data_IF_267402570253
#
_entry.id   IF_267402570253
#
_cell.length_a   1.000
_cell.length_b   1.000
_cell.length_c   1.000
_cell.angle_alpha   90.00
_cell.angle_beta   90.00
_cell.angle_gamma   90.00
#
_symmetry.space_group_name_H-M   'P 1'
#
loop_
_entity.id
_entity.type
_entity.pdbx_description
1 polymer ?
#
# COMPACT_ATOMS: atom_id res chain seq x y z
N UNK A 1 90.44 57.86 -186.76
CA UNK A 1 89.77 58.87 -187.33
C UNK A 1 88.28 58.14 -187.44
N UNK A 2 87.82 59.14 -187.49
CA UNK A 2 86.78 60.26 -186.83
C UNK A 2 85.22 59.64 -186.68
N UNK A 3 84.56 60.83 -186.00
CA UNK A 3 84.37 62.20 -185.47
C UNK A 3 83.59 62.39 -184.04
N UNK A 4 83.40 63.39 -183.20
CA UNK A 4 82.44 64.16 -182.55
C UNK A 4 81.28 64.47 -182.84
N UNK A 5 80.76 65.10 -182.18
CA UNK A 5 79.56 66.11 -181.48
C UNK A 5 79.56 66.26 -180.23
N UNK A 6 79.19 66.84 -179.35
CA UNK A 6 79.54 68.29 -178.85
C UNK A 6 78.26 68.62 -178.19
N UNK A 7 78.34 69.48 -176.98
CA UNK A 7 77.48 70.03 -175.69
C UNK A 7 76.05 70.91 -176.60
N UNK A 8 75.17 70.15 -176.14
CA UNK A 8 73.61 71.05 -175.85
C UNK A 8 72.64 70.85 -175.91
N UNK A 9 72.13 70.01 -174.66
CA UNK A 9 70.72 70.41 -174.19
C UNK A 9 70.50 70.44 -172.87
N UNK A 10 69.63 70.90 -172.19
CA UNK A 10 68.77 70.65 -171.13
C UNK A 10 67.65 69.88 -170.89
N UNK A 11 67.48 68.70 -170.29
CA UNK A 11 66.32 68.23 -170.05
C UNK A 11 65.91 68.89 -168.96
N UNK A 12 64.01 69.02 -169.57
CA UNK A 12 62.91 70.19 -169.15
C UNK A 12 62.00 69.07 -168.01
N UNK A 13 62.87 68.14 -166.74
CA UNK A 13 61.94 67.15 -166.63
C UNK A 13 61.62 68.06 -164.67
N UNK A 14 62.87 69.15 -164.00
CA UNK A 14 62.56 69.69 -162.73
C UNK A 14 61.70 70.62 -162.73
N UNK A 15 60.31 70.47 -162.41
CA UNK A 15 59.18 71.81 -162.71
C UNK A 15 57.97 72.10 -161.56
N UNK A 16 58.13 70.44 -160.42
CA UNK A 16 57.12 70.59 -159.72
C UNK A 16 57.37 69.66 -158.61
N UNK A 17 57.55 70.83 -157.32
CA UNK A 17 58.27 70.40 -155.90
C UNK A 17 57.45 69.06 -155.34
N UNK A 18 57.55 67.90 -155.44
CA UNK A 18 56.81 66.72 -155.44
C UNK A 18 58.49 65.91 -154.99
N UNK A 19 58.07 65.57 -153.50
CA UNK A 19 59.17 64.95 -152.70
C UNK A 19 58.99 63.34 -153.05
N UNK A 20 59.93 62.47 -152.92
CA UNK A 20 59.99 60.83 -153.38
C UNK A 20 60.34 59.89 -152.13
N UNK A 21 59.97 59.47 -151.79
CA UNK A 21 60.12 58.08 -150.91
C UNK A 21 60.09 58.22 -149.16
N UNK A 22 60.51 57.81 -148.42
CA UNK A 22 60.09 57.69 -146.99
C UNK A 22 60.82 58.30 -145.85
N UNK A 23 61.72 59.01 -146.73
CA UNK A 23 62.52 60.04 -145.94
C UNK A 23 62.35 61.54 -146.71
N UNK A 24 61.54 62.08 -147.57
CA UNK A 24 60.82 63.38 -147.74
C UNK A 24 61.80 64.18 -148.56
N UNK A 25 62.95 63.38 -149.50
CA UNK A 25 63.39 63.86 -150.24
C UNK A 25 63.14 64.99 -151.39
N UNK A 26 63.64 66.04 -151.56
CA UNK A 26 62.75 67.11 -152.70
C UNK A 26 64.06 66.90 -154.14
N UNK A 27 63.35 67.08 -155.03
CA UNK A 27 63.94 66.70 -156.40
C UNK A 27 65.40 67.69 -156.71
N UNK A 28 65.48 68.52 -155.61
CA UNK A 28 66.40 69.18 -156.11
C UNK A 28 67.68 68.23 -154.61
N UNK A 29 67.84 68.03 -153.85
CA UNK A 29 68.09 66.65 -152.85
C UNK A 29 68.77 65.29 -153.36
N UNK A 30 68.03 64.79 -154.52
CA UNK A 30 68.46 64.16 -155.21
C UNK A 30 69.03 64.11 -156.17
N UNK A 31 69.22 65.56 -157.15
CA UNK A 31 69.87 65.97 -158.00
C UNK A 31 71.16 66.40 -157.66
N UNK A 32 71.21 66.74 -156.17
CA UNK A 32 72.62 67.29 -155.11
C UNK A 32 73.23 65.53 -154.97
N UNK A 33 72.40 64.73 -154.64
CA UNK A 33 73.14 63.12 -154.34
C UNK A 33 73.30 62.49 -155.80
N UNK A 34 72.45 62.61 -157.10
CA UNK A 34 73.13 62.31 -158.31
C UNK A 34 74.53 62.86 -158.64
N UNK A 35 74.37 64.22 -158.50
CA UNK A 35 75.90 65.07 -158.87
C UNK A 35 76.57 64.69 -157.79
N UNK A 36 76.35 64.13 -156.83
CA UNK A 36 77.45 63.12 -155.78
C UNK A 36 77.84 62.53 -156.13
N UNK A 37 76.76 61.05 -156.78
CA UNK A 37 77.30 60.08 -157.46
C UNK A 37 78.12 60.00 -158.77
N UNK A 38 77.65 61.00 -159.53
CA UNK A 38 78.49 61.42 -160.87
C UNK A 38 79.60 62.09 -160.69
N UNK A 39 79.99 63.07 -159.41
CA UNK A 39 81.21 63.17 -159.13
C UNK A 39 82.16 62.09 -159.01
N UNK A 40 81.38 60.71 -158.19
CA UNK A 40 82.19 59.91 -157.64
C UNK A 40 82.53 59.15 -159.19
N UNK A 41 81.57 59.61 -160.41
CA UNK A 41 81.69 58.26 -161.15
C UNK A 41 82.48 58.53 -162.37
N UNK A 42 83.28 60.19 -162.59
CA UNK A 42 83.88 60.63 -163.37
C UNK A 42 85.34 60.46 -163.12
N UNK A 43 85.97 60.53 -161.87
CA UNK A 43 87.18 59.89 -161.99
C UNK A 43 86.97 58.57 -161.19
N UNK A 44 87.95 57.67 -162.46
CA UNK A 44 88.89 57.17 -162.85
C UNK A 44 90.08 57.20 -161.54
N UNK A 45 89.39 56.79 -160.26
CA UNK A 45 90.48 56.15 -159.22
C UNK A 45 89.56 54.98 -158.80
N UNK A 46 90.45 53.88 -158.86
CA UNK A 46 89.82 52.75 -158.15
C UNK A 46 89.19 52.89 -156.64
N UNK A 47 88.26 52.09 -156.62
CA UNK A 47 87.97 51.92 -155.26
C UNK A 47 89.13 51.04 -154.47
N UNK A 48 89.99 51.78 -153.68
CA UNK A 48 91.00 51.16 -152.87
C UNK A 48 90.39 50.47 -151.74
N UNK A 49 89.97 48.74 -151.84
CA UNK A 49 89.83 48.09 -150.76
C UNK A 49 89.90 48.12 -149.16
N UNK A 50 90.79 49.06 -149.23
CA UNK A 50 91.98 49.88 -148.25
C UNK A 50 90.93 51.03 -147.76
N UNK A 51 90.60 51.57 -147.95
CA UNK A 51 89.52 52.45 -147.43
C UNK A 51 87.71 52.17 -147.26
N UNK A 52 87.39 51.34 -147.64
CA UNK A 52 86.47 50.57 -147.36
C UNK A 52 86.79 49.77 -146.28
N UNK A 53 87.72 49.17 -146.09
CA UNK A 53 88.28 48.47 -144.71
C UNK A 53 88.74 49.07 -143.66
N UNK A 54 89.09 50.16 -143.94
CA UNK A 54 89.50 51.47 -142.69
C UNK A 54 88.33 51.97 -142.13
N UNK A 55 87.18 51.62 -143.31
CA UNK A 55 85.24 52.42 -142.91
C UNK A 55 85.43 51.71 -141.77
N UNK A 56 84.61 50.28 -142.45
CA UNK A 56 84.74 48.64 -141.29
C UNK A 56 85.42 48.87 -140.09
N UNK A 57 86.78 48.93 -140.10
CA UNK A 57 87.71 49.08 -139.38
C UNK A 57 87.24 50.52 -138.32
N UNK A 58 86.64 51.89 -138.86
CA UNK A 58 86.02 52.55 -138.16
C UNK A 58 84.66 52.36 -137.08
N UNK A 59 83.68 51.80 -137.98
CA UNK A 59 82.83 50.92 -137.55
C UNK A 59 82.82 50.01 -136.33
N UNK A 60 83.73 48.92 -136.61
CA UNK A 60 83.89 47.77 -135.64
C UNK A 60 84.56 48.58 -134.37
N UNK A 61 85.71 49.51 -134.45
CA UNK A 61 86.25 50.30 -133.00
C UNK A 61 85.17 51.40 -132.27
N UNK A 62 83.94 51.50 -133.50
CA UNK A 62 82.63 52.18 -132.34
C UNK A 62 82.07 51.41 -131.62
N UNK A 63 81.17 50.03 -132.38
CA UNK A 63 80.75 48.82 -132.10
C UNK A 63 81.32 47.88 -131.05
N UNK A 64 82.71 47.92 -131.02
CA UNK A 64 83.04 46.93 -130.23
C UNK A 64 82.71 47.19 -128.65
N UNK A 65 83.15 48.46 -128.52
CA UNK A 65 82.67 49.51 -126.48
C UNK A 65 81.34 49.29 -126.80
N UNK A 66 80.49 49.30 -127.54
CA UNK A 66 79.21 49.34 -127.67
C UNK A 66 78.52 47.60 -127.38
N UNK A 67 79.25 46.24 -128.10
CA UNK A 67 79.18 45.37 -127.50
C UNK A 67 79.74 44.56 -126.10
N UNK A 68 80.63 45.16 -126.04
CA UNK A 68 81.14 44.78 -124.43
C UNK A 68 80.23 45.54 -123.12
N UNK A 69 79.98 46.69 -123.32
CA UNK A 69 78.84 47.16 -122.71
C UNK A 69 77.12 46.39 -122.62
N UNK A 70 77.52 45.99 -123.68
CA UNK A 70 76.22 44.94 -123.84
C UNK A 70 76.46 43.87 -122.85
N UNK A 71 77.48 43.10 -123.17
CA UNK A 71 77.90 42.00 -122.57
C UNK A 71 78.19 42.13 -121.37
N UNK A 72 78.55 42.99 -120.66
CA UNK A 72 78.59 43.80 -118.85
C UNK A 72 77.33 43.76 -118.72
N UNK A 73 76.61 44.69 -118.81
CA UNK A 73 75.51 45.18 -118.95
C UNK A 73 74.21 43.86 -118.24
N UNK A 74 74.02 42.90 -119.63
CA UNK A 74 73.72 41.41 -119.77
C UNK A 74 74.19 40.47 -118.56
N UNK A 75 75.39 40.76 -118.18
CA UNK A 75 76.59 39.91 -116.93
C UNK A 75 75.77 40.54 -115.74
N UNK A 76 75.66 41.92 -115.59
CA UNK A 76 75.28 42.53 -114.35
C UNK A 76 73.98 41.94 -114.07
N UNK A 77 72.95 42.08 -115.03
CA UNK A 77 71.69 41.70 -114.69
C UNK A 77 71.59 40.46 -114.97
N UNK A 78 72.53 39.09 -115.35
CA UNK A 78 71.96 37.92 -114.62
C UNK A 78 72.73 37.75 -113.06
N UNK A 79 73.56 38.50 -113.37
CA UNK A 79 74.14 39.09 -111.30
C UNK A 79 72.80 39.17 -110.76
N UNK A 80 71.84 40.34 -111.20
CA UNK A 80 71.11 41.54 -110.49
C UNK A 80 69.92 40.14 -110.31
N UNK A 81 69.55 39.40 -111.41
CA UNK A 81 68.33 38.51 -111.34
C UNK A 81 69.05 37.08 -110.33
N UNK A 82 70.17 36.71 -110.13
CA UNK A 82 70.50 35.70 -109.30
C UNK A 82 70.51 36.14 -107.78
N UNK A 83 71.07 37.95 -107.41
CA UNK A 83 71.47 38.19 -105.87
C UNK A 83 69.80 38.22 -105.67
N UNK A 84 68.79 38.95 -106.85
CA UNK A 84 67.36 39.19 -106.07
C UNK A 84 66.58 37.58 -106.12
N UNK A 85 67.29 36.68 -106.97
CA UNK A 85 66.55 35.37 -106.74
C UNK A 85 66.81 34.84 -105.75
N UNK A 86 67.93 34.63 -104.98
CA UNK A 86 68.86 34.26 -103.97
C UNK A 86 68.10 35.19 -102.26
N UNK A 87 68.26 36.45 -102.65
CA UNK A 87 67.25 37.32 -101.57
C UNK A 87 66.03 36.91 -101.46
N UNK A 88 65.00 36.94 -102.46
CA UNK A 88 64.27 36.46 -102.48
C UNK A 88 63.44 35.29 -101.93
N UNK A 89 64.53 34.22 -102.30
CA UNK A 89 64.42 32.74 -101.57
C UNK A 89 64.76 32.41 -100.28
N UNK A 90 65.54 33.51 -99.61
CA UNK A 90 66.14 34.06 -98.41
C UNK A 90 64.98 34.10 -97.41
N UNK A 91 64.31 35.31 -97.85
CA UNK A 91 62.91 36.19 -97.52
C UNK A 91 62.13 35.09 -97.18
N UNK A 92 61.76 34.11 -98.05
CA UNK A 92 60.46 33.40 -98.56
C UNK A 92 60.62 31.94 -97.31
N UNK A 93 61.88 31.75 -96.88
CA UNK A 93 62.62 30.67 -96.07
C UNK A 93 62.53 31.32 -94.38
N UNK A 94 62.93 32.66 -94.35
CA UNK A 94 62.69 33.24 -93.65
C UNK A 94 61.03 33.44 -92.84
N UNK A 95 60.51 33.64 -94.12
CA UNK A 95 58.86 34.09 -93.89
C UNK A 95 58.56 32.33 -93.33
N UNK A 96 58.47 31.10 -94.11
CA UNK A 96 58.39 29.76 -93.80
C UNK A 96 59.08 29.51 -91.54
N UNK A 97 59.85 29.91 -91.92
CA UNK A 97 61.12 29.37 -90.23
C UNK A 97 60.07 30.01 -89.30
N UNK A 98 59.35 31.93 -89.31
CA UNK A 98 58.48 32.55 -88.72
C UNK A 98 57.35 31.73 -88.22
N UNK A 99 56.72 31.27 -89.89
CA UNK A 99 55.26 31.04 -89.60
C UNK A 99 55.51 29.66 -88.48
N UNK A 100 56.29 28.80 -88.49
CA UNK A 100 56.61 27.30 -88.39
C UNK A 100 56.64 27.99 -86.83
N UNK A 101 57.23 28.63 -86.64
CA UNK A 101 57.81 29.14 -84.68
C UNK A 101 56.56 29.60 -84.37
N UNK A 102 55.59 30.53 -85.26
CA UNK A 102 54.35 30.96 -84.99
C UNK A 102 53.57 29.75 -84.75
N UNK A 103 53.36 28.31 -85.44
CA UNK A 103 52.79 27.75 -84.94
C UNK A 103 53.51 26.51 -83.65
N UNK A 104 54.18 26.55 -83.54
CA UNK A 104 55.07 25.75 -82.41
C UNK A 104 54.58 26.77 -81.12
N UNK A 105 54.38 27.71 -81.38
CA UNK A 105 54.06 28.62 -79.76
C UNK A 105 52.82 28.58 -79.90
N UNK A 106 51.98 28.45 -80.48
CA UNK A 106 50.26 28.24 -80.59
C UNK A 106 49.85 26.72 -79.73
N UNK A 107 50.85 25.77 -80.83
CA UNK A 107 50.68 24.64 -80.05
C UNK A 107 51.06 24.55 -78.69
N UNK A 108 52.11 25.33 -78.58
CA UNK A 108 52.89 25.27 -76.77
C UNK A 108 52.33 26.01 -76.04
N UNK A 109 51.19 26.98 -76.36
CA UNK A 109 50.64 27.82 -75.98
C UNK A 109 49.12 26.66 -75.01
N UNK A 110 48.55 26.10 -76.43
CA UNK A 110 47.52 25.58 -76.40
C UNK A 110 47.42 24.40 -75.23
N UNK A 111 48.83 23.24 -75.79
CA UNK A 111 48.97 22.59 -74.43
C UNK A 111 49.10 23.27 -73.18
N UNK A 112 49.67 24.06 -72.98
CA UNK A 112 50.00 24.78 -71.69
C UNK A 112 48.72 25.39 -70.70
N UNK A 113 47.86 25.79 -71.75
CA UNK A 113 46.40 26.49 -71.18
C UNK A 113 45.54 25.07 -70.78
N UNK A 114 45.61 23.40 -71.63
CA UNK A 114 45.10 22.66 -71.56
C UNK A 114 45.29 21.87 -70.09
N UNK A 115 46.64 21.88 -69.83
CA UNK A 115 47.15 21.69 -68.65
C UNK A 115 47.39 22.08 -67.88
N UNK A 116 46.77 23.25 -67.14
CA UNK A 116 46.35 24.40 -66.79
C UNK A 116 44.51 24.16 -66.32
N UNK A 117 43.74 23.50 -67.57
CA UNK A 117 42.24 23.36 -66.81
C UNK A 117 42.27 21.87 -66.13
N UNK A 118 42.61 21.19 -66.53
CA UNK A 118 43.16 19.91 -65.82
C UNK A 118 43.56 20.06 -65.05
N UNK A 119 44.74 20.91 -64.73
CA UNK A 119 45.01 21.01 -63.12
C UNK A 119 44.32 21.76 -62.16
N UNK A 120 43.73 23.01 -62.54
CA UNK A 120 42.39 23.48 -62.07
C UNK A 120 41.10 22.34 -61.57
N UNK A 121 40.91 21.56 -62.84
CA UNK A 121 39.70 20.80 -62.39
C UNK A 121 40.07 19.27 -61.40
N UNK A 122 41.46 19.28 -61.60
CA UNK A 122 41.83 18.01 -60.40
C UNK A 122 42.29 18.54 -59.02
N UNK A 123 42.69 20.03 -59.09
CA UNK A 123 42.39 20.69 -57.47
C UNK A 123 40.92 20.64 -57.06
N UNK A 124 39.87 21.28 -57.84
CA UNK A 124 38.70 21.43 -57.40
C UNK A 124 37.87 19.79 -57.27
N UNK A 125 38.85 19.18 -58.20
CA UNK A 125 38.32 17.66 -57.51
C UNK A 125 38.59 17.26 -56.30
N UNK A 126 39.70 16.99 -56.11
CA UNK A 126 40.94 16.91 -54.23
C UNK A 126 40.03 17.95 -53.42
N UNK A 127 39.84 19.17 -53.78
CA UNK A 127 38.94 20.26 -52.72
C UNK A 127 37.14 19.58 -52.86
N UNK A 128 36.87 18.85 -53.79
CA UNK A 128 35.14 18.23 -53.22
C UNK A 128 35.41 17.30 -52.40
N UNK A 129 36.11 16.34 -52.81
CA UNK A 129 36.74 14.91 -52.20
C UNK A 129 36.97 15.23 -50.82
N UNK A 130 37.82 16.24 -50.10
CA UNK A 130 37.85 16.54 -48.67
C UNK A 130 36.90 16.84 -48.15
N UNK A 131 35.80 17.92 -48.62
CA UNK A 131 34.74 18.35 -48.11
C UNK A 131 33.82 17.35 -47.96
N UNK A 132 33.69 16.58 -49.23
CA UNK A 132 33.05 14.78 -48.79
C UNK A 132 33.34 14.24 -47.53
N UNK A 133 34.91 13.88 -47.77
CA UNK A 133 35.15 13.32 -46.61
C UNK A 133 34.68 13.65 -44.90
N UNK A 134 35.49 15.27 -45.25
CA UNK A 134 35.14 15.65 -43.73
C UNK A 134 33.21 15.58 -43.52
N UNK A 135 32.41 16.03 -44.25
CA UNK A 135 31.47 15.64 -43.78
C UNK A 135 30.55 14.36 -43.71
N UNK A 136 30.96 13.66 -43.98
CA UNK A 136 31.18 11.47 -43.97
C UNK A 136 31.42 11.55 -42.48
N UNK A 137 32.83 12.52 -41.80
CA UNK A 137 33.32 12.23 -40.54
C UNK A 137 32.15 13.06 -39.35
N UNK A 138 31.90 13.95 -40.36
CA UNK A 138 30.87 14.46 -39.01
C UNK A 138 29.95 13.72 -38.81
N UNK A 139 29.13 12.96 -40.02
CA UNK A 139 27.64 12.90 -40.04
C UNK A 139 28.35 11.28 -39.06
N UNK A 140 29.30 10.55 -39.39
CA UNK A 140 29.85 9.62 -38.42
C UNK A 140 29.76 9.58 -36.84
N UNK A 141 29.95 10.58 -36.16
CA UNK A 141 30.49 11.14 -34.94
C UNK A 141 28.86 11.33 -34.75
N UNK A 142 28.67 12.29 -35.37
CA UNK A 142 26.82 12.62 -35.09
C UNK A 142 25.97 11.39 -34.49
N UNK A 143 26.48 10.39 -35.18
CA UNK A 143 25.79 8.95 -35.39
C UNK A 143 26.21 8.39 -34.58
N UNK A 144 27.25 8.45 -33.91
CA UNK A 144 28.02 7.71 -32.83
C UNK A 144 27.36 8.62 -31.60
N UNK A 145 27.33 9.80 -31.40
CA UNK A 145 27.12 10.85 -30.30
C UNK A 145 25.05 10.58 -30.44
N UNK A 146 24.94 10.14 -31.13
CA UNK A 146 22.81 9.50 -31.00
C UNK A 146 23.05 8.29 -30.17
N UNK A 147 23.86 7.42 -31.02
CA UNK A 147 23.98 6.16 -30.08
C UNK A 147 24.44 5.61 -28.98
N UNK A 148 25.02 6.98 -28.20
CA UNK A 148 25.76 6.88 -26.93
C UNK A 148 24.56 7.44 -26.17
N UNK A 149 23.83 8.42 -26.71
CA UNK A 149 22.75 8.86 -26.04
C UNK A 149 21.13 7.91 -25.95
N UNK A 150 21.15 7.41 -26.77
CA UNK A 150 20.18 6.27 -27.25
C UNK A 150 20.85 5.22 -25.61
N UNK A 151 21.94 4.92 -25.39
CA UNK A 151 22.18 3.86 -25.03
C UNK A 151 21.88 4.52 -23.35
N UNK A 152 22.76 5.34 -23.16
CA UNK A 152 22.43 6.50 -21.79
C UNK A 152 20.92 6.54 -21.74
N UNK A 153 20.04 6.87 -22.57
CA UNK A 153 18.42 7.32 -22.25
C UNK A 153 18.01 5.84 -21.84
N UNK A 154 18.63 4.40 -22.71
CA UNK A 154 17.81 3.18 -21.95
C UNK A 154 18.42 3.11 -21.01
N UNK A 155 19.50 3.19 -19.84
CA UNK A 155 20.41 2.69 -19.34
C UNK A 155 19.51 2.77 -17.92
N UNK A 156 19.15 4.79 -18.48
CA UNK A 156 18.24 5.56 -17.32
C UNK A 156 16.54 4.50 -16.98
N UNK A 157 16.27 4.34 -18.60
CA UNK A 157 14.73 3.92 -18.23
C UNK A 157 14.71 2.46 -17.58
N UNK A 158 15.99 1.88 -18.05
CA UNK A 158 15.90 0.79 -16.96
C UNK A 158 16.46 0.46 -15.26
N UNK A 159 16.84 1.73 -15.47
CA UNK A 159 17.21 2.30 -14.00
C UNK A 159 16.08 2.57 -13.32
N UNK A 160 15.19 3.42 -13.69
CA UNK A 160 13.35 3.85 -13.50
C UNK A 160 13.05 2.66 -13.14
N UNK A 161 12.73 1.59 -13.94
CA UNK A 161 11.97 0.09 -14.20
C UNK A 161 12.37 -0.28 -12.87
N UNK A 162 14.11 -0.36 -12.48
CA UNK A 162 14.60 -1.59 -11.67
C UNK A 162 13.81 -0.70 -10.53
N UNK A 163 14.34 0.24 -10.29
CA UNK A 163 13.59 1.27 -8.76
C UNK A 163 11.68 1.17 -8.38
N UNK A 164 10.98 1.32 -9.85
CA UNK A 164 10.11 1.14 -9.65
C UNK A 164 9.28 -1.02 -9.37
N UNK A 165 10.35 -1.62 -9.93
CA UNK A 165 10.25 -2.90 -8.94
C UNK A 165 10.53 -3.66 -8.02
N UNK A 166 11.52 -2.81 -7.57
CA UNK A 166 11.92 -2.33 -5.87
C UNK A 166 11.02 -1.68 -5.10
N UNK A 167 10.14 -0.80 -5.49
CA UNK A 167 9.04 -0.42 -4.39
C UNK A 167 8.41 -1.00 -4.70
N UNK A 168 7.55 -1.91 -5.95
CA UNK A 168 6.63 -2.62 -5.72
C UNK A 168 7.07 -3.60 -4.73
N UNK A 169 7.91 -4.05 -4.86
CA UNK A 169 8.81 -5.15 -3.81
C UNK A 169 8.31 -5.09 -2.35
N UNK A 170 8.60 -3.22 -2.20
CA UNK A 170 8.50 -2.87 -0.94
C UNK A 170 6.78 -2.80 -0.41
N UNK A 171 6.45 -2.57 -1.39
CA UNK A 171 5.10 -2.10 -1.03
C UNK A 171 4.29 -3.75 -1.07
N UNK A 172 4.70 -4.48 -1.52
CA UNK A 172 4.26 -6.01 -1.15
C UNK A 172 4.46 -6.39 -0.38
N UNK A 173 5.90 -6.82 0.69
CA UNK A 173 5.89 -6.94 1.92
C UNK A 173 5.29 -5.99 2.81
N UNK A 174 5.30 -4.97 2.76
CA UNK A 174 4.39 -4.05 4.14
C UNK A 174 2.82 -4.71 3.72
N UNK A 175 2.12 -4.95 2.97
CA UNK A 175 0.63 -5.24 2.22
C UNK A 175 0.66 -6.65 3.26
N UNK A 176 1.59 -7.29 2.78
CA UNK A 176 1.48 -8.69 3.34
C UNK A 176 2.11 -8.80 4.76
N UNK A 177 2.73 -7.43 5.10
CA UNK A 177 3.18 -7.34 6.85
C UNK A 177 1.47 -6.64 7.52
N UNK A 178 0.60 -6.11 6.95
CA UNK A 178 -0.49 -5.55 7.08
C UNK A 178 -1.19 -6.84 7.37
N UNK A 179 -1.91 -7.87 6.33
CA UNK A 179 -2.49 -8.71 5.98
C UNK A 179 -2.46 -10.08 7.04
N UNK A 180 -0.66 -9.77 7.76
CA UNK A 180 -0.59 -10.39 8.63
C UNK A 180 -0.68 -10.15 10.06
N UNK A 181 -0.86 -8.57 10.37
CA UNK A 181 -1.26 -7.91 11.36
C UNK A 181 -2.96 -7.90 11.51
N UNK A 182 -3.48 -7.89 10.24
CA UNK A 182 -5.20 -8.09 10.31
C UNK A 182 -5.27 -9.46 10.88
N UNK A 183 -4.81 -10.44 10.71
CA UNK A 183 -4.64 -11.99 10.54
C UNK A 183 -4.41 -11.98 12.33
N UNK A 184 -3.70 -11.35 13.01
CA UNK A 184 -3.28 -11.89 14.10
C UNK A 184 -4.59 -10.71 14.89
N UNK A 185 -5.13 -9.99 14.82
CA UNK A 185 -6.07 -8.83 15.59
C UNK A 185 -7.36 -9.73 15.38
N UNK A 186 -7.75 -10.61 14.04
CA UNK A 186 -8.85 -11.04 13.98
C UNK A 186 -8.92 -12.12 15.06
N UNK A 187 -7.61 -13.30 14.64
CA UNK A 187 -7.60 -14.03 15.53
C UNK A 187 -8.10 -13.40 17.46
N UNK A 188 -7.05 -12.88 17.35
CA UNK A 188 -6.95 -11.80 18.79
C UNK A 188 -8.69 -11.49 18.98
N UNK A 189 -9.87 -10.92 18.61
CA UNK A 189 -10.92 -10.71 18.76
C UNK A 189 -11.73 -11.77 18.81
N UNK A 190 -11.56 -13.09 18.27
CA UNK A 190 -12.01 -14.59 17.85
C UNK A 190 -12.31 -14.85 19.71
N UNK A 191 -10.81 -14.59 19.93
CA UNK A 191 -10.41 -15.32 20.96
C UNK A 191 -11.06 -14.39 22.37
N UNK A 192 -10.66 -13.00 22.34
CA UNK A 192 -11.89 -12.12 22.93
C UNK A 192 -13.40 -12.64 23.30
N UNK A 193 -13.78 -12.55 22.27
CA UNK A 193 -15.38 -12.88 22.12
C UNK A 193 -15.33 -14.29 22.47
N UNK A 194 -14.97 -15.40 22.02
CA UNK A 194 -14.85 -16.97 22.82
C UNK A 194 -15.20 -16.69 24.43
N UNK A 195 -13.88 -15.62 24.80
CA UNK A 195 -14.00 -15.59 26.53
C UNK A 195 -15.01 -14.80 27.02
N UNK A 196 -15.39 -13.88 26.19
CA UNK A 196 -16.92 -12.97 26.58
C UNK A 196 -17.78 -14.16 27.02
N UNK A 197 -18.19 -14.95 25.95
CA UNK A 197 -19.29 -15.80 25.93
C UNK A 197 -18.70 -16.42 27.10
N UNK A 198 -18.36 -17.53 27.41
CA UNK A 198 -17.36 -18.55 28.09
C UNK A 198 -17.82 -17.90 29.48
N UNK A 199 -17.59 -15.99 29.59
CA UNK A 199 -17.74 -15.58 31.08
C UNK A 199 -19.34 -15.34 30.98
N UNK A 200 -20.04 -14.73 30.24
CA UNK A 200 -21.49 -14.82 29.89
C UNK A 200 -22.19 -16.33 30.89
N UNK A 201 -21.82 -17.30 29.91
CA UNK A 201 -22.67 -18.50 30.34
C UNK A 201 -21.95 -18.49 32.27
N UNK A 202 -21.08 -18.59 32.11
CA UNK A 202 -20.42 -18.61 33.93
C UNK A 202 -21.15 -17.63 35.08
N UNK A 203 -21.75 -16.52 34.32
CA UNK A 203 -22.18 -15.47 35.14
C UNK A 203 -24.31 -15.85 35.33
N UNK A 204 -24.60 -16.52 33.80
CA UNK A 204 -25.96 -16.95 33.56
C UNK A 204 -25.66 -17.84 34.80
N UNK A 205 -25.09 -18.87 34.90
CA UNK A 205 -24.79 -19.79 35.67
C UNK A 205 -25.01 -19.72 36.93
N UNK A 206 -24.43 -19.25 37.44
CA UNK A 206 -24.08 -17.77 38.63
C UNK A 206 -25.31 -17.82 39.26
N UNK A 207 -25.79 -17.05 38.28
CA UNK A 207 -26.97 -16.01 39.09
C UNK A 207 -28.14 -17.01 39.09
N UNK A 208 -28.75 -18.22 38.40
CA UNK A 208 -29.28 -19.30 38.46
C UNK A 208 -29.21 -19.91 39.43
N UNK A 209 -28.04 -20.33 40.17
CA UNK A 209 -27.39 -20.51 41.27
C UNK A 209 -28.11 -19.79 42.22
N UNK A 210 -27.82 -18.47 42.25
CA UNK A 210 -28.30 -17.79 43.19
C UNK A 210 -29.79 -17.16 43.47
N UNK A 211 -31.01 -17.36 42.04
CA UNK A 211 -31.97 -17.47 42.47
C UNK A 211 -32.52 -18.29 43.08
N UNK A 212 -32.13 -19.95 42.42
CA UNK A 212 -32.16 -21.30 43.41
C UNK A 212 -31.94 -21.38 44.93
N UNK A 213 -31.15 -20.17 45.23
CA UNK A 213 -30.60 -20.54 46.48
C UNK A 213 -31.77 -19.27 47.57
N UNK A 214 -31.79 -18.32 46.64
CA UNK A 214 -32.97 -17.67 47.18
C UNK A 214 -34.89 -18.01 47.28
N UNK A 215 -34.95 -18.97 46.54
CA UNK A 215 -36.38 -19.77 46.47
C UNK A 215 -36.34 -20.59 47.69
N UNK A 216 -34.79 -21.26 47.98
CA UNK A 216 -34.36 -22.07 49.16
C UNK A 216 -34.66 -21.48 50.35
N UNK A 217 -34.31 -20.15 50.35
CA UNK A 217 -34.31 -19.63 51.67
C UNK A 217 -35.80 -19.04 51.93
N UNK A 218 -36.21 -18.42 50.79
CA UNK A 218 -38.24 -18.21 50.86
C UNK A 218 -38.55 -19.45 51.50
N UNK A 219 -38.50 -20.51 50.76
CA UNK A 219 -39.14 -22.14 51.62
C UNK A 219 -38.49 -22.65 52.60
N UNK A 220 -37.83 -22.15 52.99
CA UNK A 220 -37.36 -22.13 54.64
C UNK A 220 -38.12 -21.16 55.68
N UNK A 221 -37.70 -19.75 54.92
CA UNK A 221 -38.78 -19.03 55.80
C UNK A 221 -40.18 -19.57 56.00
N UNK A 222 -40.72 -19.54 54.76
CA UNK A 222 -42.16 -20.01 55.31
C UNK A 222 -42.82 -21.88 55.79
N UNK A 223 -41.62 -22.09 55.54
CA UNK A 223 -41.63 -23.15 56.37
C UNK A 223 -41.58 -23.43 58.17
N UNK A 224 -40.24 -22.41 58.65
CA UNK A 224 -40.62 -22.18 60.08
C UNK A 224 -41.36 -21.20 60.37
N UNK A 225 -42.47 -20.22 59.59
CA UNK A 225 -43.71 -19.81 59.77
C UNK A 225 -44.21 -20.80 59.94
N UNK A 226 -44.64 -21.62 59.06
CA UNK A 226 -45.62 -22.53 59.48
C UNK A 226 -45.53 -23.44 60.51
N UNK A 227 -44.37 -23.77 60.90
CA UNK A 227 -43.87 -24.54 62.28
C UNK A 227 -44.40 -23.86 63.34
N UNK A 228 -43.92 -22.15 63.46
CA UNK A 228 -44.09 -21.51 64.49
C UNK A 228 -45.88 -21.25 64.88
N UNK A 229 -46.30 -20.76 63.71
CA UNK A 229 -47.76 -20.83 63.82
C UNK A 229 -48.28 -22.22 64.45
N UNK A 230 -48.05 -23.70 64.03
CA UNK A 230 -48.04 -24.89 64.84
C UNK A 230 -47.74 -24.81 66.17
N UNK A 231 -46.64 -24.44 66.58
CA UNK A 231 -46.33 -24.31 67.74
C UNK A 231 -47.25 -23.27 68.59
N UNK A 232 -47.46 -22.31 67.91
CA UNK A 232 -48.58 -21.43 68.92
C UNK A 232 -49.81 -21.75 68.83
N UNK A 233 -50.52 -22.31 67.92
CA UNK A 233 -51.88 -22.89 67.87
C UNK A 233 -51.65 -24.47 69.04
N UNK A 234 -50.67 -25.08 69.01
CA UNK A 234 -50.35 -26.07 70.10
C UNK A 234 -49.90 -25.91 71.43
N UNK A 235 -49.58 -24.11 71.68
CA UNK A 235 -49.79 -23.74 73.08
C UNK A 235 -50.97 -23.07 73.72
N UNK A 236 -51.86 -22.31 72.56
CA UNK A 236 -53.34 -22.17 72.97
C UNK A 236 -53.96 -23.45 73.22
N UNK A 237 -53.87 -24.25 72.73
CA UNK A 237 -54.71 -25.43 73.13
C UNK A 237 -54.04 -25.88 73.98
N UNK A 238 -52.67 -26.38 74.48
CA UNK A 238 -52.27 -26.89 75.58
C UNK A 238 -52.72 -25.87 76.88
N UNK A 239 -52.60 -24.33 76.96
CA UNK A 239 -53.11 -23.38 77.44
C UNK A 239 -54.59 -23.47 77.70
N UNK A 240 -55.40 -23.97 76.58
CA UNK A 240 -56.99 -23.57 77.47
C UNK A 240 -57.20 -25.45 78.13
N UNK A 241 -56.00 -26.46 77.80
CA UNK A 241 -56.30 -27.82 78.08
C UNK A 241 -55.90 -27.91 79.65
N UNK A 242 -54.95 -26.64 80.07
CA UNK A 242 -54.55 -26.76 81.64
C UNK A 242 -55.38 -25.57 81.86
N UNK A 243 -56.14 -24.59 81.75
CA UNK A 243 -57.00 -24.15 82.11
C UNK A 243 -58.48 -24.64 82.71
N UNK A 244 -59.21 -25.85 81.71
CA UNK A 244 -59.79 -26.69 81.36
C UNK A 244 -59.24 -27.72 83.14
N UNK A 245 -58.15 -28.00 83.08
CA UNK A 245 -57.85 -28.99 84.14
C UNK A 245 -57.87 -28.34 85.53
N UNK A 246 -57.65 -26.90 85.51
CA UNK A 246 -57.70 -26.57 86.75
C UNK A 246 -58.98 -25.98 87.26
N UNK A 247 -59.94 -25.74 86.19
CA UNK A 247 -61.21 -25.65 87.03
C UNK A 247 -61.60 -26.85 86.68
N UNK A 248 -61.67 -27.89 86.22
CA UNK A 248 -61.72 -29.60 87.28
C UNK A 248 -61.35 -29.63 88.24
N UNK A 249 -60.17 -29.12 88.43
CA UNK A 249 -59.89 -29.58 89.95
C UNK A 249 -60.11 -28.57 90.90
N UNK A 250 -60.51 -27.09 90.65
CA UNK A 250 -61.37 -26.37 91.92
C UNK A 250 -62.88 -27.20 92.06
N UNK A 251 -63.49 -27.74 90.88
CA UNK A 251 -64.67 -28.05 90.95
C UNK A 251 -64.54 -29.73 91.92
N UNK A 252 -63.34 -30.20 91.54
CA UNK A 252 -62.88 -31.25 92.45
C UNK A 252 -62.94 -31.23 93.84
N UNK A 253 -61.96 -30.18 94.17
CA UNK A 253 -61.59 -29.80 95.64
C UNK A 253 -62.58 -29.00 96.22
N UNK A 254 -63.78 -27.82 95.33
CA UNK A 254 -64.92 -28.12 95.81
C UNK A 254 -65.68 -29.16 96.49
N UNK A 255 -65.93 -30.23 95.84
CA UNK A 255 -66.75 -31.41 95.71
C UNK A 255 -66.44 -32.47 97.29
N UNK A 256 -65.08 -32.35 97.04
CA UNK A 256 -64.55 -32.71 97.66
C UNK A 256 -64.25 -32.30 99.29
N UNK A 257 -64.29 -30.73 99.48
CA UNK A 257 -64.34 -29.74 100.88
C UNK A 257 -66.24 -29.99 101.44
N UNK A 258 -66.68 -29.96 100.78
CA UNK A 258 -68.32 -30.43 100.72
C UNK A 258 -68.78 -31.94 101.54
N UNK A 259 -67.86 -32.96 100.53
CA UNK A 259 -67.86 -34.32 100.99
C UNK A 259 -67.25 -34.29 103.04
N UNK A 260 -65.99 -33.57 102.64
CA UNK A 260 -65.83 -33.22 104.02
C UNK A 260 -66.60 -32.83 105.06
N UNK A 261 -67.32 -31.36 104.83
CA UNK A 261 -68.48 -30.92 105.70
C UNK A 261 -69.49 -31.66 106.21
N UNK A 262 -69.94 -32.33 105.01
CA UNK A 262 -71.03 -33.41 105.34
C UNK A 262 -70.53 -34.77 106.10
N UNK A 263 -69.40 -34.75 106.30
CA UNK A 263 -69.00 -35.98 107.04
C UNK A 263 -68.68 -35.39 108.86
N UNK A 264 -68.10 -34.18 108.96
CA UNK A 264 -68.10 -33.43 109.78
C UNK A 264 -69.26 -33.25 110.06
N UNK A 265 -70.33 -32.80 109.69
CA UNK A 265 -71.98 -32.43 110.27
C UNK A 265 -72.10 -34.17 110.87
N UNK A 266 -72.33 -35.28 109.76
CA UNK A 266 -72.50 -36.53 110.13
C UNK A 266 -72.01 -36.75 111.55
N UNK A 267 -70.28 -37.11 111.58
CA UNK A 267 -69.83 -37.14 113.07
C UNK A 267 -70.42 -36.44 114.31
N UNK A 268 -71.07 -35.33 113.59
CA UNK A 268 -71.01 -33.83 115.02
C UNK A 268 -72.40 -34.06 115.56
N UNK A 269 -73.37 -34.68 114.48
CA UNK A 269 -74.83 -36.14 114.93
C UNK A 269 -74.78 -36.57 115.46
N UNK A 270 -73.48 -37.22 115.05
CA UNK A 270 -73.84 -38.62 115.34
C UNK A 270 -73.04 -38.78 117.33
N UNK A 271 -71.84 -37.61 117.59
CA UNK A 271 -71.61 -37.02 118.80
C UNK A 271 -72.76 -36.80 119.80
N UNK A 272 -73.30 -35.97 118.99
CA UNK A 272 -74.54 -35.08 119.78
C UNK A 272 -75.42 -36.43 120.02
N UNK A 273 -75.62 -37.11 119.65
CA UNK A 273 -76.51 -38.33 119.55
C UNK A 273 -76.07 -39.44 120.77
N UNK A 274 -74.58 -39.43 120.69
CA UNK A 274 -73.66 -40.72 122.00
C UNK A 274 -73.94 -39.57 123.42
N UNK A 275 -73.81 -38.82 123.39
CA UNK A 275 -73.87 -37.76 124.72
C UNK A 275 -75.38 -37.38 125.10
N UNK A 276 -76.36 -37.15 124.38
CA UNK A 276 -77.67 -37.30 124.49
C UNK A 276 -77.87 -38.78 125.37
N UNK A 277 -77.42 -39.83 124.82
CA UNK A 277 -77.46 -41.37 125.52
C UNK A 277 -76.86 -41.32 126.75
N UNK A 278 -75.43 -40.71 126.92
CA UNK A 278 -74.78 -40.94 128.13
C UNK A 278 -75.40 -40.08 129.11
N UNK A 279 -76.35 -38.70 128.95
CA UNK A 279 -77.04 -37.90 129.79
C UNK A 279 -78.04 -38.58 130.00
N UNK A 280 -78.81 -39.58 128.86
CA UNK A 280 -79.95 -40.33 129.85
C UNK A 280 -79.47 -41.60 130.76
N UNK A 281 -78.14 -42.44 130.10
CA UNK A 281 -77.83 -43.24 131.05
C UNK A 281 -77.78 -42.40 132.98
N UNK A 282 -76.91 -41.54 132.39
CA UNK A 282 -76.73 -40.78 134.41
C UNK A 282 -77.66 -40.73 134.81
N UNK A 283 -78.82 -40.31 133.97
CA UNK A 283 -79.92 -39.59 134.88
C UNK A 283 -80.87 -41.07 135.27
N UNK A 284 -80.61 -42.27 134.27
CA UNK A 284 -81.10 -43.53 134.88
C UNK A 284 -80.27 -44.12 136.29
N UNK A 285 -78.71 -43.48 136.18
CA UNK A 285 -78.22 -44.39 137.44
C UNK A 285 -78.31 -43.20 138.50
N UNK A 286 -78.67 -41.90 138.61
CA UNK A 286 -78.59 -40.97 139.44
C UNK A 286 -80.21 -41.55 140.15
N UNK A 287 -81.03 -41.95 139.55
CA UNK A 287 -82.66 -42.33 140.06
C UNK A 287 -82.57 -43.82 140.72
N UNK A 288 -81.77 -44.30 140.50
CA UNK A 288 -81.64 -45.98 140.68
C UNK A 288 -80.67 -45.79 142.19
N UNK A 289 -79.57 -44.96 142.24
CA UNK A 289 -79.04 -45.11 143.10
C UNK A 289 -79.80 -43.99 144.64
N UNK A 290 -80.74 -42.83 144.18
CA UNK A 290 -81.66 -42.48 145.09
C UNK A 290 -82.53 -43.29 145.68
N UNK A 291 -83.10 -44.33 144.51
CA UNK A 291 -83.75 -45.79 144.74
C UNK A 291 -83.18 -46.44 145.76
N UNK A 292 -82.09 -46.93 145.57
CA UNK A 292 -81.24 -47.86 146.52
C UNK A 292 -80.77 -46.74 148.09
N UNK A 293 -80.60 -45.71 147.94
CA UNK A 293 -80.42 -44.95 149.38
C UNK A 293 -82.00 -44.81 150.01
N UNK A 294 -82.19 -44.40 149.42
CA UNK A 294 -84.25 -44.79 150.16
C UNK A 294 -84.15 -46.09 150.70
N UNK A 295 -83.92 -47.06 150.11
CA UNK A 295 -84.13 -48.63 150.63
C UNK A 295 -83.60 -48.91 151.68
N UNK A 296 -82.05 -48.35 151.71
CA UNK A 296 -80.87 -49.00 152.94
C UNK A 296 -81.38 -47.85 153.98
N UNK A 297 -81.84 -46.61 154.02
CA UNK A 297 -81.99 -45.96 155.08
C UNK A 297 -83.01 -46.54 156.15
N UNK A 298 -84.34 -46.89 155.18
CA UNK A 298 -85.37 -48.05 155.75
C UNK A 298 -84.75 -48.93 156.41
N UNK A 299 -83.90 -49.79 156.11
CA UNK A 299 -83.39 -51.17 156.40
C UNK A 299 -82.59 -50.76 158.00
N UNK A 300 -82.12 -49.61 157.92
CA UNK A 300 -81.28 -48.98 158.88
C UNK A 300 -82.16 -48.90 160.26
N UNK A 301 -83.43 -48.45 160.14
CA UNK A 301 -84.19 -47.68 161.06
C UNK A 301 -85.15 -49.71 161.96
N UNK A 302 -85.26 -50.33 160.80
CA UNK A 302 -85.44 -51.88 161.48
C UNK A 302 -85.12 -52.31 162.18
N UNK A 303 -83.26 -52.71 161.47
CA UNK A 303 -82.56 -53.40 162.65
C UNK A 303 -82.40 -52.59 163.99
N UNK A 304 -82.41 -51.13 164.35
CA UNK A 304 -82.26 -51.03 165.55
C UNK A 304 -82.68 -50.93 166.47
N UNK A 305 -84.44 -51.50 166.02
CA UNK A 305 -85.59 -51.96 166.74
C UNK A 305 -85.29 -53.34 167.14
N UNK A 306 -84.48 -54.08 166.43
CA UNK A 306 -84.37 -55.80 166.68
C UNK A 306 -83.56 -55.44 167.97
N UNK A 307 -82.42 -55.08 167.69
CA UNK A 307 -81.15 -55.40 168.84
C UNK A 307 -81.64 -54.73 170.29
N UNK A 308 -82.64 -53.53 170.80
CA UNK A 308 -83.08 -53.69 171.45
C UNK A 308 -83.98 -54.47 172.78
N UNK A 309 -84.04 -55.47 172.13
CA UNK A 309 -85.13 -56.84 172.22
C UNK A 309 -84.62 -57.88 172.92
N UNK A 310 -83.18 -58.37 172.46
CA UNK A 310 -82.26 -59.13 172.91
C UNK A 310 -81.74 -58.95 173.99
N UNK A 311 -81.01 -57.93 174.46
CA UNK A 311 -80.32 -57.32 175.70
C UNK A 311 -81.70 -57.53 177.00
N UNK A 312 -82.47 -57.35 177.04
CA UNK A 312 -83.89 -58.16 177.85
C UNK A 312 -83.82 -59.14 178.29
N UNK A 313 -83.53 -60.31 177.44
CA UNK A 313 -83.62 -61.48 177.59
C UNK A 313 -82.70 -62.11 178.55
N UNK A 314 -81.28 -61.43 178.12
CA UNK A 314 -79.83 -62.26 178.80
C UNK A 314 -79.62 -62.21 180.25
N UNK A 315 -80.37 -60.86 180.66
CA UNK A 315 -80.28 -60.65 182.02
C UNK A 315 -81.31 -61.74 183.29
N UNK A 316 -82.59 -62.59 182.22
CA UNK A 316 -83.08 -63.39 183.15
C UNK A 316 -82.98 -64.54 183.06
N UNK A 317 -81.88 -65.42 182.32
CA UNK A 317 -81.22 -66.26 182.27
C UNK A 317 -80.27 -66.84 183.14
N UNK A 318 -79.44 -65.77 183.51
CA UNK A 318 -78.78 -65.81 184.76
C UNK A 318 -78.85 -65.89 186.11
N UNK A 319 -79.85 -65.81 186.21
CA UNK A 319 -80.40 -65.31 187.99
C UNK A 319 -81.28 -66.99 188.21
N UNK A 320 -81.58 -67.94 187.01
CA UNK A 320 -82.59 -69.02 187.81
C UNK A 320 -81.43 -70.42 187.61
N UNK A 321 -80.41 -70.32 187.77
CA UNK A 321 -79.34 -71.24 187.27
C UNK A 321 -78.83 -72.43 188.60
N UNK A 322 -79.02 -71.48 190.02
CA UNK A 322 -78.19 -72.10 191.15
C UNK A 322 -79.18 -72.58 192.41
N UNK A 323 -80.29 -72.70 192.98
CA UNK A 323 -80.60 -73.43 193.79
C UNK A 323 -81.72 -74.70 193.48
N UNK A 324 -81.72 -75.79 194.11
CA UNK A 324 -81.97 -76.79 193.48
C UNK A 324 -83.66 -77.28 193.96
N UNK A 325 -84.43 -78.08 193.08
CA UNK A 325 -84.67 -79.64 193.41
C UNK A 325 -86.28 -79.75 192.01
N UNK A 326 -85.84 -80.92 191.66
CA UNK A 326 -86.66 -81.32 190.43
C UNK A 326 -87.88 -81.95 190.99
N UNK A 327 -88.81 -82.52 190.46
CA UNK A 327 -89.27 -82.78 188.92
C UNK A 327 -90.63 -82.48 188.82
N UNK A 328 -90.74 -82.90 187.49
CA UNK A 328 -91.81 -83.83 186.44
C UNK A 328 -93.03 -83.09 185.82
N UNK A 329 -93.58 -81.71 186.03
CA UNK A 329 -94.66 -81.46 185.56
C UNK A 329 -93.77 -80.25 184.09
N UNK A 330 -92.45 -80.12 184.09
CA UNK A 330 -91.80 -79.03 183.35
C UNK A 330 -91.57 -79.96 181.54
N UNK A 331 -91.83 -81.24 181.50
CA UNK A 331 -91.85 -82.22 180.52
C UNK A 331 -92.47 -82.36 179.80
N UNK A 332 -93.66 -81.27 179.40
CA UNK A 332 -94.89 -81.40 178.27
C UNK A 332 -95.08 -80.05 177.98
N UNK A 333 -94.05 -79.03 178.14
CA UNK A 333 -94.69 -78.01 177.85
C UNK A 333 -93.51 -77.27 176.85
N UNK A 334 -92.41 -78.18 176.41
CA UNK A 334 -90.96 -77.74 175.73
C UNK A 334 -91.67 -78.56 174.68
N UNK A 335 -93.06 -79.31 174.55
CA UNK A 335 -93.22 -79.82 173.17
C UNK A 335 -94.43 -78.89 172.29
N UNK A 336 -94.01 -77.77 172.38
CA UNK A 336 -94.97 -76.73 171.50
C UNK A 336 -94.82 -75.22 171.13
N UNK A 337 -93.32 -75.44 170.89
CA UNK A 337 -92.94 -73.86 170.06
C UNK A 337 -91.63 -74.35 169.74
N UNK A 338 -90.79 -74.39 168.07
CA UNK A 338 -91.72 -74.00 166.95
C UNK A 338 -90.68 -73.22 166.18
N UNK A 339 -90.24 -74.19 165.08
CA UNK A 339 -89.88 -73.67 163.79
C UNK A 339 -88.44 -72.42 163.75
N UNK A 340 -87.95 -72.72 162.34
CA UNK A 340 -86.73 -72.52 162.70
C UNK A 340 -86.20 -71.43 161.34
N UNK A 341 -85.10 -71.61 160.32
CA UNK A 341 -84.04 -71.22 159.45
C UNK A 341 -83.51 -69.69 160.57
#
# INVERSE_FOLDING_TARGET
>A
MPPAVGRGSRARFCQDGKTWGRRNLSCRDAEAVLSDAESLRESDTELDDTAVTALAGQVDRVLEPARELVETLTTLRHQLEATTATALAERDAALAEADEHRLQRGRADAEAAQAREMAEAAVAAAASAERQQAEALRERDEERAARRAAVQEQQRAEGQLAAVRDELARVADRADASAALAGERAAMIATLTAELTAARTVFEEERSRGQAAVARAEAAETRAEAVQQRLDAAREVHEAALSAARDENVKAAAAHEAVLERARDDAERLRAGFDQRLAELQAAHEQTVRSMHETTTNLGVELRSAAGRADAAEHVLATLREVPELPEKLKQLLDRSGLPR
#
